data_IF_393558378677
#
_entry.id   IF_393558378677
#
_cell.length_a   1.000
_cell.length_b   1.000
_cell.length_c   1.000
_cell.angle_alpha   90.00
_cell.angle_beta   90.00
_cell.angle_gamma   90.00
#
_symmetry.space_group_name_H-M   'P 1'
#
loop_
_entity.id
_entity.type
_entity.pdbx_description
1 polymer ?
#
# COMPACT_ATOMS: atom_id res chain seq x y z
N UNK A 1 -2.77 0.06 -8.90
CA UNK A 1 -2.74 -1.39 -8.67
C UNK A 1 -4.20 -1.00 -7.23
N UNK A 2 -5.35 -2.14 -7.66
CA UNK A 2 -6.38 -2.36 -7.08
C UNK A 2 -6.82 -3.35 -6.24
N UNK A 3 -6.34 -3.59 -4.74
CA UNK A 3 -6.25 -4.45 -4.23
C UNK A 3 -7.81 -4.67 -3.05
N UNK A 4 -8.17 -5.43 -3.13
CA UNK A 4 -9.62 -5.71 -1.92
C UNK A 4 -8.49 -6.15 -1.06
N UNK A 5 -9.16 -6.14 0.53
CA UNK A 5 -8.62 -6.18 1.72
C UNK A 5 -9.90 -6.70 2.63
N UNK A 6 -9.31 -7.48 3.47
CA UNK A 6 -10.09 -8.11 4.39
C UNK A 6 -10.45 -7.26 5.73
N UNK A 7 -11.40 -6.95 6.38
CA UNK A 7 -11.28 -6.85 7.80
C UNK A 7 -10.19 -6.64 8.88
N UNK A 8 -9.75 -8.30 8.84
CA UNK A 8 -8.63 -8.14 9.85
C UNK A 8 -7.39 -7.60 8.97
N UNK A 9 -7.06 -7.76 7.83
CA UNK A 9 -5.66 -6.63 7.51
C UNK A 9 -5.99 -5.38 7.30
N UNK A 10 -7.03 -4.77 7.22
CA UNK A 10 -7.78 -3.59 7.95
C UNK A 10 -6.88 -2.81 9.68
N UNK A 11 -7.91 -4.28 10.19
CA UNK A 11 -7.24 -4.10 11.69
C UNK A 11 -6.06 -4.24 11.90
N UNK A 12 -5.32 -4.81 11.45
CA UNK A 12 -3.72 -5.32 11.27
C UNK A 12 -3.02 -3.70 11.15
N UNK A 13 -3.57 -3.05 10.00
CA UNK A 13 -2.85 -1.76 9.37
C UNK A 13 -3.15 -0.65 10.55
N UNK A 14 -4.59 -0.53 10.78
CA UNK A 14 -5.19 0.37 12.10
C UNK A 14 -4.18 0.20 13.30
N UNK A 15 -3.60 -0.83 13.82
CA UNK A 15 -3.05 -0.99 15.01
C UNK A 15 -1.82 -0.56 14.71
N UNK A 16 -1.25 -0.11 13.26
CA UNK A 16 0.34 0.42 13.31
C UNK A 16 0.97 1.19 13.88
N UNK A 17 1.34 1.76 14.96
CA UNK A 17 2.43 2.84 15.58
C UNK A 17 2.66 3.50 14.16
N UNK A 18 2.33 4.56 13.62
CA UNK A 18 2.65 5.94 12.46
C UNK A 18 3.86 6.17 13.09
N UNK A 19 4.03 6.61 14.03
CA UNK A 19 5.90 7.16 14.36
C UNK A 19 6.44 6.39 14.46
N UNK A 20 6.71 5.18 14.17
CA UNK A 20 7.73 3.78 13.82
C UNK A 20 7.63 4.18 12.27
N UNK A 21 7.01 4.43 11.10
CA UNK A 21 7.22 4.06 9.77
C UNK A 21 8.34 5.45 9.42
N UNK A 22 8.67 4.94 8.41
CA UNK A 22 9.85 5.82 7.40
C UNK A 22 9.18 6.81 6.85
N UNK A 23 7.65 6.56 6.22
CA UNK A 23 7.08 7.80 5.74
C UNK A 23 5.37 7.40 6.19
N UNK A 24 5.67 8.20 7.61
CA UNK A 24 4.21 8.25 8.29
C UNK A 24 3.28 8.84 7.77
N UNK A 25 2.14 7.68 7.17
CA UNK A 25 0.62 7.60 7.11
C UNK A 25 -0.23 6.76 7.90
N UNK A 26 -1.25 7.39 8.33
CA UNK A 26 -2.25 6.16 8.59
C UNK A 26 -2.96 5.40 7.41
N UNK A 27 -3.65 4.03 7.81
CA UNK A 27 -3.92 3.91 6.79
C UNK A 27 -5.61 4.31 5.95
N UNK A 28 -6.11 4.79 7.13
CA UNK A 28 -7.08 5.75 6.92
C UNK A 28 -6.65 6.96 5.79
N UNK A 29 -5.98 7.26 5.86
CA UNK A 29 -5.03 8.61 5.01
C UNK A 29 -5.07 8.06 3.28
N UNK A 30 -4.82 7.07 3.69
CA UNK A 30 -4.51 6.27 2.47
C UNK A 30 -5.52 5.37 1.19
N UNK A 31 -6.98 5.71 1.73
CA UNK A 31 -7.88 4.54 1.10
C UNK A 31 -9.00 5.83 1.18
N UNK A 32 -9.73 5.93 0.10
CA UNK A 32 -11.13 6.36 -0.02
C UNK A 32 -12.36 5.31 0.63
N UNK A 33 -11.92 3.99 0.15
CA UNK A 33 -12.74 3.15 1.14
C UNK A 33 -11.79 2.07 1.60
N UNK A 34 -12.03 1.31 2.85
CA UNK A 34 -11.58 0.57 3.82
C UNK A 34 -11.06 -0.47 3.35
N UNK A 35 -11.96 -1.80 2.14
CA UNK A 35 -11.97 -2.80 1.50
C UNK A 35 -11.33 -2.23 0.79
N UNK A 36 -10.67 -1.44 -0.53
CA UNK A 36 -10.19 -1.44 -1.29
C UNK A 36 -8.78 -0.22 -1.17
N UNK A 37 -7.63 -0.72 -1.37
CA UNK A 37 -6.29 -0.31 -1.72
C UNK A 37 -5.90 0.15 -2.85
N UNK A 38 -5.83 1.50 -3.10
CA UNK A 38 -5.49 1.34 -4.61
C UNK A 38 -3.97 2.60 -4.57
N UNK A 39 -3.04 1.99 -5.17
CA UNK A 39 -1.82 1.94 -5.91
C UNK A 39 -0.96 2.36 -6.80
N UNK A 40 -0.13 3.50 -6.93
CA UNK A 40 0.66 2.95 -7.89
C UNK A 40 1.69 1.64 -7.72
N UNK A 41 1.52 1.12 -8.69
CA UNK A 41 2.58 -0.15 -8.86
C UNK A 41 3.88 -0.30 -8.80
N UNK A 42 4.03 0.62 -8.35
CA UNK A 42 5.88 1.40 -8.81
C UNK A 42 6.67 1.46 -7.14
N UNK A 43 7.71 1.17 -7.65
CA UNK A 43 8.65 0.90 -5.98
C UNK A 43 9.40 2.01 -6.34
N UNK A 44 8.95 2.41 -4.74
CA UNK A 44 9.81 4.34 -4.78
C UNK A 44 11.35 4.08 -4.59
N UNK A 45 11.86 3.07 -4.70
CA UNK A 45 13.60 3.10 -4.96
C UNK A 45 13.91 3.26 -6.22
N UNK A 46 13.33 2.08 -7.31
CA UNK A 46 14.14 2.69 -8.70
C UNK A 46 12.82 2.02 -9.41
N UNK A 47 11.94 1.92 -9.41
CA UNK A 47 10.89 2.05 -10.46
C UNK A 47 10.25 0.50 -10.15
N UNK A 48 11.07 -0.28 -9.90
CA UNK A 48 10.23 -1.81 -10.26
C UNK A 48 9.11 -1.89 -9.87
N UNK A 49 8.34 -3.32 -10.47
CA UNK A 49 7.38 -3.14 -10.22
C UNK A 49 7.26 -4.12 -9.03
N UNK A 50 6.57 -3.75 -7.99
CA UNK A 50 6.20 -4.78 -6.57
C UNK A 50 5.24 -6.00 -6.96
N UNK A 51 5.38 -7.20 -6.21
CA UNK A 51 4.52 -7.99 -6.15
C UNK A 51 3.93 -8.24 -5.13
N UNK A 52 2.14 -8.39 -5.47
CA UNK A 52 1.23 -8.18 -4.55
C UNK A 52 1.27 -9.60 -3.66
N UNK A 53 0.51 -9.51 -2.54
CA UNK A 53 0.59 -10.20 -1.26
C UNK A 53 1.64 -11.27 -1.37
N UNK A 54 2.80 -10.31 -1.07
CA UNK A 54 4.10 -11.07 -1.06
C UNK A 54 4.89 -10.02 -0.04
N UNK A 55 5.62 -10.53 1.02
CA UNK A 55 7.02 -9.95 1.56
C UNK A 55 6.40 -10.44 3.20
N UNK A 56 6.99 -9.79 3.82
CA UNK A 56 6.96 -9.72 5.31
C UNK A 56 5.58 -9.35 5.88
N UNK A 57 5.18 -8.29 5.50
CA UNK A 57 3.86 -7.66 6.07
C UNK A 57 2.38 -7.52 5.61
N UNK A 58 2.19 -8.85 4.53
CA UNK A 58 1.10 -8.61 4.21
C UNK A 58 0.94 -8.20 3.00
N UNK A 59 1.70 -7.28 2.16
CA UNK A 59 1.35 -6.10 1.21
C UNK A 59 1.93 -7.21 0.30
N UNK A 60 2.97 -5.64 -0.32
CA UNK A 60 3.78 -5.91 -1.38
C UNK A 60 5.65 -6.12 -1.03
N UNK A 61 5.75 -7.11 -2.06
CA UNK A 61 7.79 -7.32 -2.36
C UNK A 61 7.92 -6.89 -3.70
N UNK A 62 9.33 -5.75 -3.17
CA UNK A 62 10.26 -5.66 -4.56
C UNK A 62 11.03 -6.59 -5.17
N UNK A 63 11.13 -7.40 -5.55
CA UNK A 63 12.18 -8.02 -5.87
C UNK A 63 13.73 -7.61 -6.19
N UNK A 64 13.34 -6.51 -6.73
CA UNK A 64 14.72 -5.95 -6.96
C UNK A 64 15.88 -6.03 -6.11
N UNK A 65 15.34 -4.79 -5.18
CA UNK A 65 16.48 -4.31 -3.94
C UNK A 65 15.54 -4.73 -2.47
N UNK A 66 14.50 -5.89 -2.45
CA UNK A 66 14.06 -6.39 -0.90
C UNK A 66 13.14 -5.13 -0.09
N UNK A 67 12.55 -4.47 -0.86
CA UNK A 67 11.68 -3.70 -0.64
C UNK A 67 10.72 -4.32 0.15
N UNK A 68 10.21 -4.21 1.46
CA UNK A 68 8.91 -4.63 2.13
C UNK A 68 7.62 -3.84 1.95
N UNK A 69 6.44 -3.72 1.95
CA UNK A 69 5.15 -2.68 1.60
C UNK A 69 4.55 -3.41 2.56
N UNK A 70 3.53 -3.04 3.58
CA UNK A 70 2.36 -3.53 3.91
C UNK A 70 1.27 -3.25 3.27
N UNK A 71 0.28 -3.93 3.75
CA UNK A 71 -1.02 -3.87 3.62
C UNK A 71 -1.47 -2.33 2.77
N UNK A 72 -1.06 -1.39 3.41
CA UNK A 72 -1.93 -0.15 3.07
C UNK A 72 0.05 0.77 2.29
N UNK A 73 0.07 -0.26 1.77
CA UNK A 73 1.40 0.52 0.74
C UNK A 73 2.74 1.18 1.49
N UNK A 74 2.66 0.95 2.82
CA UNK A 74 3.51 1.69 3.08
C UNK A 74 4.94 0.96 3.77
N UNK A 75 6.34 1.62 3.15
CA UNK A 75 7.18 0.90 3.61
C UNK A 75 7.94 0.79 4.71
N UNK A 76 7.95 -0.95 4.87
CA UNK A 76 8.27 -1.53 6.34
C UNK A 76 10.08 -2.11 6.26
N UNK A 77 10.29 -2.46 4.74
CA UNK A 77 11.80 -2.74 5.12
C UNK A 77 12.96 -2.77 3.60
N UNK A 78 13.89 -2.73 3.71
CA UNK A 78 14.53 -2.37 2.38
C UNK A 78 15.24 -1.14 2.39
N UNK A 79 15.33 -0.97 0.73
CA UNK A 79 15.43 0.49 0.68
C UNK A 79 15.42 1.53 0.42
N UNK A 80 13.54 1.22 0.16
CA UNK A 80 12.37 2.15 -0.50
C UNK A 80 12.87 2.93 0.59
N UNK A 81 12.98 4.56 0.10
CA UNK A 81 12.80 6.13 0.66
C UNK A 81 11.21 6.57 1.16
N UNK A 82 9.95 5.81 0.82
CA UNK A 82 8.32 6.50 0.30
C UNK A 82 7.69 5.22 0.28
N UNK A 83 6.54 5.69 0.79
CA UNK A 83 5.44 4.73 0.78
C UNK A 83 5.25 4.95 -0.78
N UNK A 84 4.18 3.55 -1.56
CA UNK A 84 3.84 3.72 -2.63
C UNK A 84 2.94 4.85 -2.92
N UNK A 85 3.10 4.88 -3.92
CA UNK A 85 1.97 6.56 -4.15
C UNK A 85 0.26 5.87 -4.33
N UNK A 86 -0.55 7.05 -4.22
CA UNK A 86 -1.28 6.95 -4.41
C UNK A 86 -1.93 7.64 -4.82
N UNK A 87 -2.58 7.38 -6.41
CA UNK A 87 -2.57 8.05 -7.31
C UNK A 87 -4.22 9.13 -7.17
N UNK A 88 -4.65 9.61 -7.88
CA UNK A 88 -6.13 9.81 -7.99
C UNK A 88 -7.25 8.57 -8.49
N UNK A 89 -8.03 8.87 -8.03
CA UNK A 89 -8.79 8.20 -8.03
C UNK A 89 -10.28 8.03 -7.98
N UNK A 90 -11.52 7.65 -8.38
CA UNK A 90 -12.61 7.68 -7.71
C UNK A 90 -13.69 6.45 -7.31
N UNK A 91 -14.77 6.02 -6.85
CA UNK A 91 -15.69 5.01 -7.37
C UNK A 91 -17.16 5.80 -7.19
N UNK A 92 -17.40 6.24 -8.54
CA UNK A 92 -18.76 6.82 -9.33
C UNK A 92 -19.36 5.62 -9.33
N UNK A 93 -19.13 4.61 -9.48
CA UNK A 93 -20.19 2.95 -8.76
C UNK A 93 -19.43 2.22 -7.67
N UNK A 94 -20.85 1.64 -7.14
CA UNK A 94 -19.90 0.87 -5.75
C UNK A 94 -18.91 -0.28 -6.68
N UNK A 95 -19.35 -1.34 -7.76
CA UNK A 95 -18.08 -1.80 -8.18
C UNK A 95 -17.00 -1.31 -9.38
N UNK A 96 -17.13 0.09 -9.73
CA UNK A 96 -16.20 1.00 -10.31
C UNK A 96 -15.40 1.83 -10.06
N UNK A 97 -13.94 1.21 -10.22
CA UNK A 97 -13.19 2.35 -9.57
C UNK A 97 -12.71 3.25 -10.97
N UNK A 98 -12.26 4.42 -11.12
CA UNK A 98 -11.91 5.29 -11.98
C UNK A 98 -10.32 5.64 -11.75
N UNK A 99 -9.22 5.62 -12.16
CA UNK A 99 -7.65 6.14 -11.78
C UNK A 99 -7.70 7.19 -13.02
N UNK A 100 -7.06 8.28 -12.24
CA UNK A 100 -6.45 9.44 -13.27
C UNK A 100 -6.77 10.55 -13.34
#
# INVERSE_FOLDING_TARGET
>A
MKCPRTAEEIDVENAVDVSTLRDPQTDSERVQKPDYLVVLGVCTHLGCVPIANAGDFGGYYCPCHGSHYDCSGRIRKGPAPLNLEVPAYEFPEENLCVVG
#
